data_IF_536161545352
#
_entry.id   IF_536161545352
#
_cell.length_a   1.000
_cell.length_b   1.000
_cell.length_c   1.000
_cell.angle_alpha   90.00
_cell.angle_beta   90.00
_cell.angle_gamma   90.00
#
_symmetry.space_group_name_H-M   'P 1'
#
loop_
_entity.id
_entity.type
_entity.pdbx_description
1 polymer ?
#
# COMPACT_ATOMS: atom_id res chain seq x y z
N UNK A 1 17.82 -5.51 -20.12
CA UNK A 1 17.36 -4.13 -20.05
C UNK A 1 16.99 -3.04 -19.11
N UNK A 2 17.29 -2.00 -19.04
CA UNK A 2 17.53 -0.91 -17.78
C UNK A 2 16.57 -0.22 -17.58
N UNK A 3 15.98 -0.67 -16.28
CA UNK A 3 14.92 -0.13 -15.76
C UNK A 3 14.79 1.26 -15.59
N UNK A 4 14.09 2.01 -15.75
CA UNK A 4 13.34 3.39 -15.27
C UNK A 4 13.93 3.75 -14.12
N UNK A 5 14.46 4.84 -14.11
CA UNK A 5 15.06 5.63 -12.33
C UNK A 5 13.66 6.03 -12.06
N UNK A 6 13.62 5.62 -10.86
CA UNK A 6 12.13 6.20 -10.09
C UNK A 6 12.78 6.58 -8.85
N UNK A 7 12.03 8.32 -8.34
CA UNK A 7 12.56 8.63 -6.58
C UNK A 7 12.73 7.25 -5.28
N UNK A 8 11.32 6.83 -5.70
CA UNK A 8 11.29 5.74 -4.57
C UNK A 8 10.67 4.57 -4.81
N UNK A 9 11.45 3.49 -4.80
CA UNK A 9 10.67 1.96 -4.89
C UNK A 9 10.69 0.75 -3.84
N UNK A 10 9.37 0.62 -3.01
CA UNK A 10 9.51 0.14 -2.02
C UNK A 10 8.08 -1.04 -2.04
N UNK A 11 8.80 -2.20 -0.73
CA UNK A 11 7.41 -3.30 -0.88
C UNK A 11 6.08 -2.66 0.50
N UNK A 12 5.35 -2.17 -0.02
CA UNK A 12 4.63 -1.89 1.09
C UNK A 12 3.53 -3.04 1.98
N UNK A 13 2.90 -3.91 0.83
CA UNK A 13 2.63 -5.40 1.16
C UNK A 13 3.51 -6.34 0.85
N UNK A 14 3.93 -7.35 1.73
CA UNK A 14 4.77 -8.62 1.78
C UNK A 14 3.79 -9.87 1.92
N UNK A 15 4.06 -10.18 1.00
CA UNK A 15 3.27 -12.28 1.39
C UNK A 15 4.13 -12.53 2.03
N UNK A 16 3.71 -13.09 3.34
CA UNK A 16 3.94 -14.23 4.28
C UNK A 16 2.91 -15.16 4.76
N UNK A 17 2.53 -14.76 6.22
CA UNK A 17 1.31 -15.52 6.35
C UNK A 17 0.08 -15.39 6.04
N UNK A 18 -0.21 -14.16 5.43
CA UNK A 18 -1.45 -13.31 4.55
C UNK A 18 -0.61 -13.23 3.29
N UNK A 19 -1.73 -13.60 2.10
CA UNK A 19 -1.07 -12.93 0.85
C UNK A 19 -2.28 -11.96 0.82
N UNK A 20 -1.56 -10.57 -0.35
CA UNK A 20 -1.68 -9.39 -0.51
C UNK A 20 -2.30 -9.38 -2.26
N UNK A 21 -3.38 -8.95 -2.26
CA UNK A 21 -4.13 -9.04 -4.16
C UNK A 21 -4.89 -7.91 -4.08
N UNK A 22 -5.45 -7.51 -4.98
CA UNK A 22 -5.64 -6.05 -5.78
C UNK A 22 -5.83 -5.04 -5.26
N UNK A 23 -4.63 -4.13 -5.74
CA UNK A 23 -3.84 -3.04 -5.21
C UNK A 23 -5.25 -1.78 -5.65
N UNK A 24 -5.60 -0.74 -4.61
CA UNK A 24 -5.67 0.50 -4.83
C UNK A 24 -4.84 1.49 -4.31
N UNK A 25 -4.87 2.77 -5.34
CA UNK A 25 -4.24 3.38 -4.58
C UNK A 25 -4.48 5.59 -4.65
N UNK A 26 -4.82 5.43 -3.70
CA UNK A 26 -5.51 7.02 -4.23
C UNK A 26 -4.61 7.75 -3.20
N UNK A 27 -5.00 9.24 -3.64
CA UNK A 27 -3.87 10.46 -3.56
C UNK A 27 -5.22 11.84 -2.75
N UNK A 28 -4.85 11.54 -1.83
CA UNK A 28 -5.26 12.92 -0.93
C UNK A 28 -4.86 14.20 -1.30
N UNK A 29 -5.13 14.76 -1.90
CA UNK A 29 -4.09 16.58 -2.13
C UNK A 29 -3.65 17.16 -1.22
N UNK A 30 -5.24 17.71 -0.89
CA UNK A 30 -4.87 18.41 0.62
C UNK A 30 -3.82 18.18 2.04
N UNK A 31 -3.98 16.85 2.21
CA UNK A 31 -3.01 16.46 2.85
C UNK A 31 -1.82 15.94 2.23
N UNK A 32 -1.58 16.09 0.99
CA UNK A 32 -0.76 15.40 0.27
C UNK A 32 -0.01 13.79 1.41
N UNK A 33 -0.97 12.81 1.05
CA UNK A 33 -1.08 12.08 1.89
C UNK A 33 -1.78 11.21 0.83
N UNK A 34 -1.04 9.56 0.74
CA UNK A 34 -1.15 8.88 0.10
C UNK A 34 -2.03 7.60 0.97
N UNK A 35 -3.34 7.00 0.13
CA UNK A 35 -3.68 5.53 1.01
C UNK A 35 -3.84 4.55 -0.08
N UNK A 36 -2.78 3.17 0.43
CA UNK A 36 -2.43 2.51 -0.25
C UNK A 36 -3.31 1.31 0.12
N UNK A 37 -4.54 0.06 -0.60
CA UNK A 37 -5.58 -0.38 -0.46
C UNK A 37 -4.39 -1.62 -1.10
N UNK A 38 -4.98 -3.03 0.10
CA UNK A 38 -5.27 -4.22 -0.76
C UNK A 38 -6.04 -5.05 0.28
N UNK A 39 -6.47 -6.14 -0.96
CA UNK A 39 -6.77 -7.13 -0.28
C UNK A 39 -6.42 -7.98 1.06
N UNK A 40 -6.48 -8.54 2.24
CA UNK A 40 -5.94 -9.22 2.95
C UNK A 40 -6.49 -11.01 3.09
N UNK A 41 -5.47 -11.59 2.43
CA UNK A 41 -6.21 -13.03 2.09
C UNK A 41 -5.84 -14.16 2.75
N UNK A 42 -5.94 -14.86 3.41
CA UNK A 42 -5.48 -16.66 3.63
C UNK A 42 -4.60 -17.14 2.87
N UNK A 43 -5.42 -17.10 1.43
CA UNK A 43 -4.19 -17.89 0.38
C UNK A 43 -4.68 -16.54 -0.99
N UNK A 44 -3.71 -17.70 -1.55
CA UNK A 44 -3.57 -16.41 -3.11
C UNK A 44 -5.15 -17.07 -4.07
N UNK A 45 -5.77 -17.42 -3.56
CA UNK A 45 -7.41 -17.85 -4.08
C UNK A 45 -8.56 -16.58 -3.30
N UNK A 46 -9.27 -16.53 -5.05
CA UNK A 46 -9.99 -15.48 -4.75
C UNK A 46 -11.07 -15.71 -4.06
N UNK A 47 -11.75 -16.67 -3.12
CA UNK A 47 -12.85 -16.62 -2.55
C UNK A 47 -11.49 -17.04 -0.77
N UNK A 48 -10.46 -16.84 -0.65
CA UNK A 48 -10.09 -16.69 0.24
C UNK A 48 -9.69 -14.72 0.73
N UNK A 49 -10.34 -14.18 0.48
CA UNK A 49 -10.07 -12.52 0.75
C UNK A 49 -10.83 -12.68 1.84
N UNK A 50 -10.29 -12.05 3.15
CA UNK A 50 -10.96 -11.67 4.41
C UNK A 50 -11.28 -10.58 4.96
N UNK A 51 -9.63 -8.96 4.33
CA UNK A 51 -10.21 -8.18 4.94
C UNK A 51 -9.73 -7.22 4.14
N UNK A 52 -10.13 -6.30 3.97
CA UNK A 52 -9.47 -5.20 3.34
C UNK A 52 -7.93 -3.91 4.32
N UNK A 53 -7.52 -3.97 3.77
CA UNK A 53 -6.28 -3.66 4.66
C UNK A 53 -5.27 -1.98 3.72
N UNK A 54 -5.48 -1.00 4.82
CA UNK A 54 -4.61 0.11 4.35
C UNK A 54 -3.46 0.49 4.97
N UNK A 55 -2.30 1.25 4.42
CA UNK A 55 -1.48 1.92 4.93
C UNK A 55 -1.27 3.25 4.64
N UNK A 56 -1.35 4.35 5.38
CA UNK A 56 -1.37 5.91 5.00
C UNK A 56 0.27 6.29 4.87
N UNK A 57 0.27 6.84 3.75
CA UNK A 57 1.85 7.47 3.45
C UNK A 57 2.08 8.86 3.14
N UNK A 58 2.58 9.51 4.03
CA UNK A 58 2.61 11.09 3.94
C UNK A 58 3.75 11.36 3.01
N UNK A 59 3.77 12.27 2.08
CA UNK A 59 4.42 13.03 0.80
C UNK A 59 5.31 14.19 1.69
N UNK A 60 6.47 14.23 1.65
CA UNK A 60 7.89 14.79 2.36
C UNK A 60 8.48 15.88 1.28
N UNK A 61 8.17 16.72 0.59
CA UNK A 61 8.62 17.46 -0.08
C UNK A 61 9.95 18.53 -0.51
N UNK A 62 10.23 18.16 0.89
CA UNK A 62 11.75 18.04 0.56
C UNK A 62 12.56 17.01 0.26
N UNK A 63 12.33 16.33 0.52
CA UNK A 63 12.81 14.92 0.12
C UNK A 63 12.58 14.23 -0.77
N UNK A 64 11.19 14.80 -1.16
CA UNK A 64 10.42 13.92 -2.95
C UNK A 64 10.14 12.45 -2.68
N UNK A 65 9.87 12.02 -0.51
CA UNK A 65 9.85 10.83 -0.66
C UNK A 65 8.70 10.42 0.43
N UNK A 66 7.33 9.25 0.02
CA UNK A 66 6.89 9.02 1.28
C UNK A 66 7.14 8.22 2.38
N UNK A 67 6.88 8.72 2.94
CA UNK A 67 6.95 8.05 4.70
C UNK A 67 5.43 7.28 4.96
N UNK A 68 5.43 5.81 5.29
CA UNK A 68 4.47 5.03 5.32
C UNK A 68 4.42 4.45 6.63
N UNK A 69 3.09 4.62 7.17
CA UNK A 69 2.72 4.08 8.67
C UNK A 69 2.09 2.73 8.59
N UNK A 70 2.43 2.28 10.04
CA UNK A 70 1.96 0.76 9.94
C UNK A 70 1.02 0.42 9.25
N UNK A 71 0.61 -0.66 8.42
CA UNK A 71 -1.01 -1.53 8.39
C UNK A 71 -1.56 -1.47 9.86
N UNK A 72 -3.07 -0.88 8.89
CA UNK A 72 -3.73 -1.01 9.68
C UNK A 72 -5.10 -1.73 8.95
N UNK A 73 -6.37 -2.23 9.42
CA UNK A 73 -7.52 -3.28 8.67
C UNK A 73 -8.56 -2.22 8.74
N UNK A 74 -9.27 -1.96 7.46
CA UNK A 74 -10.11 -0.97 7.45
C UNK A 74 -11.34 -1.14 8.18
N UNK A 75 -12.08 -0.76 8.79
CA UNK A 75 -12.88 -1.12 10.01
C UNK A 75 -14.78 -0.32 9.19
N UNK A 76 -16.11 -0.77 9.18
CA UNK A 76 -17.15 0.35 9.19
C UNK A 76 -17.61 0.42 10.02
#
# INVERSE_FOLDING_TARGET
>A
MATCPVLQKETLFRTGVHAYRIPALLYLKKQKTLLAFAEKRASKTDEHAELIVLRRGSYNEATNRVKWQPEEVVTQ
#
